data_IF_345545429843
#
_entry.id   IF_345545429843
#
_cell.length_a   1.000
_cell.length_b   1.000
_cell.length_c   1.000
_cell.angle_alpha   90.00
_cell.angle_beta   90.00
_cell.angle_gamma   90.00
#
_symmetry.space_group_name_H-M   'P 1'
#
loop_
_entity.id
_entity.type
_entity.pdbx_description
1 polymer ?
#
# COMPACT_ATOMS: atom_id res chain seq x y z
N UNK A 1 -29.02 -2.07 13.11
CA UNK A 1 -27.22 -1.11 13.02
C UNK A 1 -26.75 -2.36 12.47
N UNK A 2 -25.98 -1.75 11.43
CA UNK A 2 -24.88 -2.38 10.38
C UNK A 2 -24.20 -2.97 11.72
N UNK A 3 -23.85 -4.41 10.96
CA UNK A 3 -22.93 -5.17 11.83
C UNK A 3 -21.59 -5.22 11.18
N UNK A 4 -20.69 -3.85 11.75
CA UNK A 4 -19.26 -3.42 11.19
C UNK A 4 -18.80 -4.84 11.92
N UNK A 5 -17.65 -5.36 11.05
CA UNK A 5 -16.90 -6.56 12.05
C UNK A 5 -15.43 -5.44 12.13
N UNK A 6 -14.53 -5.54 13.01
CA UNK A 6 -12.97 -5.51 13.37
C UNK A 6 -12.12 -6.47 14.01
N UNK A 7 -10.93 -6.59 13.09
CA UNK A 7 -10.06 -7.30 13.80
C UNK A 7 -8.34 -7.25 13.00
N UNK A 8 -7.40 -7.99 13.61
CA UNK A 8 -6.43 -8.11 13.34
C UNK A 8 -5.67 -6.70 14.27
N UNK A 9 -6.10 -6.50 15.41
CA UNK A 9 -5.72 -5.38 16.27
C UNK A 9 -3.92 -5.52 16.39
N UNK A 10 -2.92 -4.24 16.14
CA UNK A 10 -1.61 -4.06 16.56
C UNK A 10 -2.07 -2.35 16.68
N UNK A 11 -1.02 -2.59 17.71
CA UNK A 11 -0.60 -1.46 18.77
C UNK A 11 1.13 -0.78 18.09
N UNK A 12 1.07 0.33 17.26
CA UNK A 12 2.41 1.06 16.71
C UNK A 12 3.71 0.77 18.32
N UNK A 13 4.56 0.64 17.07
CA UNK A 13 5.19 0.29 18.18
C UNK A 13 6.27 1.66 19.36
N UNK A 14 5.56 2.49 19.29
CA UNK A 14 5.49 3.79 20.10
C UNK A 14 4.57 3.61 21.03
N UNK A 15 3.76 2.89 20.96
CA UNK A 15 2.72 2.21 21.60
C UNK A 15 1.89 3.54 21.91
N UNK A 16 1.80 4.33 20.88
CA UNK A 16 0.95 5.80 20.78
C UNK A 16 -0.11 5.23 20.60
N UNK A 17 -0.81 4.28 18.87
CA UNK A 17 -1.88 4.12 18.40
C UNK A 17 -2.07 2.60 18.31
N UNK A 18 -3.25 2.25 18.58
CA UNK A 18 -4.22 0.56 17.94
C UNK A 18 -4.50 0.78 16.84
N UNK A 19 -3.95 0.20 15.91
CA UNK A 19 -4.71 -0.10 14.18
C UNK A 19 -5.72 -1.12 14.49
N UNK A 20 -6.37 -1.22 13.53
CA UNK A 20 -7.48 -2.19 13.40
C UNK A 20 -7.91 -2.42 11.84
N UNK A 21 -8.17 -3.59 11.65
CA UNK A 21 -8.80 -3.08 10.25
C UNK A 21 -10.39 -3.61 10.41
N UNK A 22 -11.18 -2.44 9.98
CA UNK A 22 -12.59 -2.48 10.02
C UNK A 22 -13.24 -2.32 8.66
N UNK A 23 -14.60 -3.26 8.18
CA UNK A 23 -15.68 -2.51 7.53
C UNK A 23 -16.27 -1.03 8.04
N UNK A 24 -16.57 -1.02 8.83
CA UNK A 24 -17.33 0.30 9.49
C UNK A 24 -17.31 1.20 8.59
N UNK A 25 -18.28 1.75 8.03
CA UNK A 25 -18.99 2.84 6.96
C UNK A 25 -18.72 2.85 5.63
N UNK A 26 -18.17 1.30 5.11
CA UNK A 26 -17.86 1.14 3.57
C UNK A 26 -17.89 -0.36 3.80
N UNK A 27 -17.98 -1.45 2.36
CA UNK A 27 -18.14 -2.76 2.05
C UNK A 27 -16.80 -3.31 2.29
N UNK A 28 -15.61 -2.45 2.23
CA UNK A 28 -14.08 -3.25 2.76
C UNK A 28 -13.67 -2.51 3.34
N UNK A 29 -13.20 -3.63 4.36
CA UNK A 29 -11.83 -3.35 5.16
C UNK A 29 -10.86 -2.36 4.88
N UNK A 30 -10.73 -1.03 5.87
CA UNK A 30 -9.61 -0.41 6.03
C UNK A 30 -8.97 -0.15 7.17
N UNK A 31 -7.65 0.40 7.27
CA UNK A 31 -7.42 0.75 8.66
C UNK A 31 -8.09 1.76 9.21
N UNK A 32 -8.39 1.59 10.77
CA UNK A 32 -8.86 2.63 11.43
C UNK A 32 -7.87 2.76 12.68
N UNK A 33 -7.63 3.84 13.21
CA UNK A 33 -6.51 4.02 14.06
C UNK A 33 -7.30 4.85 15.52
N UNK A 34 -6.95 4.47 16.58
CA UNK A 34 -7.21 5.05 17.99
C UNK A 34 -6.31 5.10 18.69
N UNK A 35 -6.50 6.84 19.04
CA UNK A 35 -4.96 6.84 19.96
C UNK A 35 -5.13 6.36 21.53
N UNK A 36 -4.22 6.37 21.85
CA UNK A 36 -4.23 5.51 23.23
C UNK A 36 -4.61 6.77 24.25
N UNK A 37 -4.54 7.84 24.26
CA UNK A 37 -5.14 8.68 24.92
C UNK A 37 -6.57 8.76 24.88
N UNK A 38 -7.18 7.95 23.97
CA UNK A 38 -8.66 8.04 23.78
C UNK A 38 -9.44 8.78 22.70
N UNK A 39 -11.16 9.42 22.61
CA UNK A 39 -11.61 9.38 21.50
C UNK A 39 -11.72 8.62 20.74
N UNK A 40 -12.86 9.15 19.30
CA UNK A 40 -12.99 8.31 18.28
C UNK A 40 -11.80 7.86 17.07
N UNK A 41 -11.68 6.15 17.05
CA UNK A 41 -11.61 5.94 15.80
C UNK A 41 -12.01 6.55 14.66
N UNK A 42 -10.89 6.52 14.07
CA UNK A 42 -10.71 7.27 12.99
C UNK A 42 -10.12 6.58 11.35
N UNK A 43 -10.84 7.14 10.22
CA UNK A 43 -10.40 5.74 9.48
C UNK A 43 -8.74 6.45 8.96
N UNK A 44 -7.66 5.93 8.86
CA UNK A 44 -6.27 6.30 8.04
C UNK A 44 -6.41 5.88 6.40
N UNK A 45 -6.96 4.46 6.40
CA UNK A 45 -7.03 4.51 5.20
C UNK A 45 -8.31 4.67 4.11
N UNK A 46 -8.22 4.61 2.60
CA UNK A 46 -9.99 4.84 1.98
C UNK A 46 -9.59 3.64 0.41
N UNK A 47 -8.81 2.98 0.57
CA UNK A 47 -8.53 2.45 -0.64
C UNK A 47 -10.12 1.45 -1.16
N UNK A 48 -10.20 1.32 -2.30
CA UNK A 48 -11.66 1.15 -2.87
C UNK A 48 -11.18 -0.40 -3.01
N UNK A 49 -10.37 -0.69 -3.29
CA UNK A 49 -9.95 -2.24 -2.89
C UNK A 49 -10.31 -3.12 -1.75
N UNK A 50 -10.08 -2.17 -0.19
CA UNK A 50 -10.05 -2.57 0.57
C UNK A 50 -8.18 -2.98 1.26
N UNK A 51 -8.27 -3.05 2.70
CA UNK A 51 -6.73 -3.57 3.01
C UNK A 51 -6.73 -4.83 3.82
N UNK A 52 -6.49 -6.08 2.94
CA UNK A 52 -6.19 -7.17 3.52
C UNK A 52 -5.77 -7.49 4.47
N UNK A 53 -4.21 -6.90 4.70
CA UNK A 53 -3.65 -7.02 5.99
C UNK A 53 -2.78 -6.10 6.20
N UNK A 54 -2.11 -5.88 6.92
CA UNK A 54 -0.97 -4.49 7.81
C UNK A 54 -0.02 -4.93 8.44
N UNK A 55 1.06 -4.51 8.35
CA UNK A 55 2.17 -4.49 9.59
C UNK A 55 2.87 -2.74 9.70
N UNK A 56 3.03 -2.62 11.19
CA UNK A 56 3.51 -1.27 11.27
C UNK A 56 4.71 -1.42 10.85
N UNK A 57 5.55 -0.17 10.34
CA UNK A 57 7.47 0.27 10.44
C UNK A 57 7.70 -0.16 11.97
N UNK A 58 9.36 -0.57 12.10
CA UNK A 58 9.61 -0.82 13.86
C UNK A 58 9.76 0.71 14.27
N UNK A 59 10.06 1.37 13.27
CA UNK A 59 10.17 3.15 13.62
C UNK A 59 8.77 3.78 13.63
N UNK A 60 7.66 3.72 13.80
CA UNK A 60 6.39 3.88 14.05
C UNK A 60 5.78 4.99 13.16
N UNK A 61 6.97 5.02 11.87
CA UNK A 61 6.03 6.47 11.00
C UNK A 61 5.74 6.01 10.00
N UNK A 62 5.57 4.66 9.47
CA UNK A 62 4.91 3.67 8.61
C UNK A 62 4.21 2.70 8.79
N UNK A 63 3.44 2.26 7.51
CA UNK A 63 2.15 1.26 7.79
C UNK A 63 2.85 0.11 6.34
N UNK A 64 3.07 -1.26 6.45
CA UNK A 64 3.04 -1.68 4.73
C UNK A 64 1.60 -2.27 4.69
N UNK A 65 0.90 -2.25 4.09
CA UNK A 65 0.07 -2.45 3.34
C UNK A 65 -0.26 -3.76 2.19
N UNK A 66 -0.88 -4.67 2.70
CA UNK A 66 -1.37 -6.11 1.41
C UNK A 66 -2.58 -5.09 0.50
N UNK A 67 -3.15 -4.61 -0.33
CA UNK A 67 -3.97 -4.39 -1.56
C UNK A 67 -3.99 -5.26 -2.84
N UNK A 68 -4.81 -5.25 -3.16
CA UNK A 68 -5.29 -5.87 -4.25
C UNK A 68 -4.87 -4.43 -5.68
N UNK A 69 -4.21 -4.80 -6.31
CA UNK A 69 -4.12 -3.89 -7.62
C UNK A 69 -5.33 -3.65 -7.89
N UNK A 70 -5.70 -2.19 -8.43
CA UNK A 70 -6.73 -1.91 -9.14
C UNK A 70 -6.66 -2.53 -10.70
N UNK A 71 -7.90 -3.46 -11.21
CA UNK A 71 -8.20 -3.50 -12.54
C UNK A 71 -8.11 -2.11 -13.40
N UNK A 72 -7.63 -2.06 -14.62
CA UNK A 72 -8.66 -1.03 -15.27
C UNK A 72 -9.66 -0.83 -15.28
N UNK A 73 -10.85 -1.36 -15.22
CA UNK A 73 -12.56 -1.18 -14.49
C UNK A 73 -12.46 -0.55 -13.66
N UNK A 74 -11.72 -0.72 -12.05
CA UNK A 74 -11.43 0.20 -10.80
C UNK A 74 -10.71 1.50 -10.91
N UNK A 75 -10.35 1.81 -11.81
CA UNK A 75 -9.64 3.07 -12.42
C UNK A 75 -10.67 3.68 -13.25
N UNK A 76 -10.92 4.97 -12.87
CA UNK A 76 -11.93 5.89 -13.52
C UNK A 76 -10.95 6.28 -14.88
N UNK A 77 -9.92 5.20 -15.66
CA UNK A 77 -9.34 5.85 -16.42
C UNK A 77 -10.36 5.53 -17.90
N UNK A 78 -10.46 6.28 -18.56
CA UNK A 78 -10.78 5.68 -20.16
C UNK A 78 -10.35 4.48 -20.84
N UNK A 79 -10.27 3.25 -20.68
CA UNK A 79 -9.98 1.93 -21.58
C UNK A 79 -9.26 2.60 -22.51
N UNK A 80 -7.67 3.27 -22.05
CA UNK A 80 -6.96 2.94 -22.80
C UNK A 80 -6.24 1.93 -24.17
N UNK A 81 -6.83 1.96 -25.18
CA UNK A 81 -6.37 0.78 -26.19
C UNK A 81 -5.18 0.03 -26.02
N UNK A 82 -5.22 -1.27 -25.54
CA UNK A 82 -3.84 -1.10 -24.83
C UNK A 82 -3.03 -1.31 -25.78
N UNK A 83 -1.82 -0.61 -25.62
CA UNK A 83 -0.65 -0.11 -26.41
C UNK A 83 0.25 -1.59 -26.96
N UNK A 84 0.15 -1.73 -28.82
CA UNK A 84 0.82 -3.00 -28.76
C UNK A 84 1.92 -3.17 -28.23
N UNK A 85 2.06 -4.33 -27.72
CA UNK A 85 3.65 -5.15 -27.61
C UNK A 85 4.76 -4.30 -28.15
N UNK A 86 5.54 -4.16 -27.91
CA UNK A 86 6.83 -3.58 -28.60
C UNK A 86 7.99 -5.24 -28.82
N UNK A 87 7.46 -5.46 -29.47
CA UNK A 87 8.47 -6.53 -29.90
C UNK A 87 10.22 -6.09 -30.32
N UNK A 88 11.01 -6.73 -29.62
CA UNK A 88 12.20 -6.42 -29.24
C UNK A 88 12.87 -7.50 -29.59
N UNK A 89 12.96 -7.69 -31.23
CA UNK A 89 13.83 -8.85 -31.76
C UNK A 89 15.40 -8.96 -31.74
N UNK A 90 15.55 -7.92 -30.55
CA UNK A 90 16.94 -8.15 -30.53
C UNK A 90 17.51 -7.31 -29.38
N UNK A 91 18.12 -7.59 -28.64
CA UNK A 91 18.51 -6.76 -27.59
C UNK A 91 20.01 -5.72 -27.86
N UNK A 92 20.10 -5.05 -28.57
CA UNK A 92 20.89 -3.73 -28.00
C UNK A 92 21.96 -3.74 -26.65
N UNK A 93 22.41 -4.72 -26.42
CA UNK A 93 23.47 -4.88 -24.98
C UNK A 93 23.83 -3.40 -25.39
N UNK A 94 24.00 -2.38 -24.52
CA UNK A 94 24.96 -1.57 -24.16
C UNK A 94 25.64 -2.17 -22.96
N UNK A 95 26.58 -3.04 -23.38
CA UNK A 95 27.75 -3.70 -22.35
C UNK A 95 28.75 -2.27 -22.00
N UNK A 96 28.34 -1.57 -21.21
CA UNK A 96 28.87 -0.32 -20.34
C UNK A 96 28.92 -0.29 -19.27
N UNK A 97 30.19 -1.51 -19.32
CA UNK A 97 31.02 -1.84 -17.48
C UNK A 97 32.09 -0.94 -17.17
N UNK A 98 31.91 0.16 -18.07
CA UNK A 98 32.94 0.67 -17.62
C UNK A 98 32.65 1.62 -16.80
N UNK A 99 33.29 1.03 -15.34
CA UNK A 99 33.18 1.55 -13.85
C UNK A 99 34.59 2.90 -13.65
N UNK A 100 33.89 3.98 -13.14
CA UNK A 100 34.69 5.02 -13.08
C UNK A 100 35.47 4.33 -11.33
N UNK A 101 36.94 4.71 -12.01
CA UNK A 101 38.12 3.97 -10.59
C UNK A 101 39.34 3.61 -11.50
N UNK A 102 40.30 4.07 -11.59
CA UNK A 102 40.92 5.24 -10.93
C UNK A 102 42.75 5.32 -10.95
N UNK A 103 42.80 6.92 -11.44
CA UNK A 103 44.33 6.80 -11.89
C UNK A 103 45.52 6.21 -11.48
N UNK A 104 46.41 5.92 -12.20
CA UNK A 104 47.14 7.02 -12.25
C UNK A 104 48.48 6.48 -13.23
N UNK A 105 49.86 7.81 -13.55
CA UNK A 105 50.45 7.69 -14.71
C UNK A 105 51.13 6.54 -15.02
#
# INVERSE_FOLDING_TARGET
ESNSDSYSPKWSPDNRYLAVLSDRGDQHSQIWILDRRGGDAQPLTEFKQGVFSYSWSPKSNEILLEVKDPTPADLDEEIRPNPRPYVIDRLQFKEDFVGYRDHQP
#
